data_IF_632248453649
#
_entry.id   IF_632248453649
#
_cell.length_a   1.000
_cell.length_b   1.000
_cell.length_c   1.000
_cell.angle_alpha   90.00
_cell.angle_beta   90.00
_cell.angle_gamma   90.00
#
_symmetry.space_group_name_H-M   'P 1'
#
loop_
_entity.id
_entity.type
_entity.pdbx_description
1 polymer ?
#
# COMPACT_ATOMS: atom_id res chain seq x y z
N UNK A 1 -87.40 -7.41 18.34
CA UNK A 1 -87.96 -7.43 16.71
C UNK A 1 -86.60 -7.16 16.05
N UNK A 2 -86.02 -8.19 15.44
CA UNK A 2 -85.21 -8.47 14.10
C UNK A 2 -85.03 -7.09 12.86
N UNK A 3 -84.17 -6.96 12.92
CA UNK A 3 -83.13 -6.40 11.41
C UNK A 3 -81.82 -6.19 11.22
N UNK A 4 -80.69 -6.96 10.75
CA UNK A 4 -80.11 -7.12 10.09
C UNK A 4 -78.95 -5.57 9.93
N UNK A 5 -77.59 -6.51 9.92
CA UNK A 5 -76.42 -6.69 9.09
C UNK A 5 -76.20 -6.21 7.72
N UNK A 6 -74.93 -5.37 8.11
CA UNK A 6 -73.50 -5.51 6.95
C UNK A 6 -73.41 -4.72 6.85
N UNK A 7 -71.45 -4.97 7.47
CA UNK A 7 -70.17 -5.22 6.36
C UNK A 7 -70.11 -3.78 5.52
N UNK A 8 -68.79 -2.86 5.40
CA UNK A 8 -67.60 -3.52 5.68
C UNK A 8 -66.65 -2.25 5.45
N UNK A 9 -65.21 -2.89 5.65
CA UNK A 9 -64.01 -2.39 4.95
C UNK A 9 -63.61 -0.41 4.73
N UNK A 10 -62.10 -0.47 5.67
CA UNK A 10 -61.19 0.29 5.07
C UNK A 10 -60.34 0.59 6.30
N UNK A 11 -59.50 -0.30 6.76
CA UNK A 11 -57.86 0.63 6.01
C UNK A 11 -57.27 1.90 6.39
N UNK A 12 -56.43 1.89 7.85
CA UNK A 12 -54.94 2.02 7.33
C UNK A 12 -54.87 3.46 6.73
N UNK A 13 -53.50 4.36 6.83
CA UNK A 13 -52.35 4.87 7.84
C UNK A 13 -52.59 6.30 7.37
N UNK A 14 -51.80 6.89 8.32
CA UNK A 14 -50.66 7.47 9.24
C UNK A 14 -49.68 8.65 8.28
N UNK A 15 -50.14 9.88 9.17
CA UNK A 15 -48.95 10.58 8.71
C UNK A 15 -48.63 12.06 7.66
N UNK A 16 -49.11 12.95 7.70
CA UNK A 16 -49.11 14.26 7.41
C UNK A 16 -47.24 14.14 6.96
N UNK A 17 -47.61 14.86 5.63
CA UNK A 17 -46.14 15.27 5.21
C UNK A 17 -45.59 16.42 5.94
N UNK A 18 -44.30 16.47 6.71
CA UNK A 18 -43.62 17.76 6.84
C UNK A 18 -42.36 18.06 5.73
N UNK A 19 -42.92 18.99 4.95
CA UNK A 19 -42.38 19.47 3.56
C UNK A 19 -41.09 20.46 4.77
N UNK A 20 -39.96 19.44 4.76
CA UNK A 20 -39.05 20.19 5.25
C UNK A 20 -38.21 21.00 3.73
N UNK A 21 -38.21 22.36 3.87
CA UNK A 21 -37.61 22.83 2.63
C UNK A 21 -35.96 23.02 3.45
N UNK A 22 -34.98 22.53 2.79
CA UNK A 22 -34.08 22.81 2.94
C UNK A 22 -33.09 23.27 1.45
N UNK A 23 -33.56 24.62 1.57
CA UNK A 23 -32.36 25.35 0.72
C UNK A 23 -31.98 25.89 1.14
N UNK A 24 -30.43 25.77 0.76
CA UNK A 24 -29.09 26.65 1.38
C UNK A 24 -28.19 26.08 1.61
N UNK A 25 -27.13 25.67 1.64
CA UNK A 25 -25.76 26.19 0.85
C UNK A 25 -24.87 25.09 0.34
N UNK A 26 -24.82 24.49 -0.36
CA UNK A 26 -23.85 23.62 -1.14
C UNK A 26 -22.51 24.05 -1.32
N UNK A 27 -21.89 24.82 -0.47
CA UNK A 27 -20.90 25.73 -0.40
C UNK A 27 -19.73 25.18 -0.09
N UNK A 28 -19.63 23.62 0.15
CA UNK A 28 -18.32 22.77 0.51
C UNK A 28 -17.50 23.05 -0.60
N UNK A 29 -17.74 23.71 -1.62
CA UNK A 29 -16.23 23.87 -2.57
C UNK A 29 -15.47 25.01 -2.13
N UNK A 30 -14.76 24.81 -0.66
CA UNK A 30 -13.34 25.70 -0.42
C UNK A 30 -12.02 24.86 -0.83
N UNK A 31 -12.26 24.87 -2.45
CA UNK A 31 -10.78 24.94 -2.65
C UNK A 31 -10.04 23.70 -2.34
N UNK A 32 -10.08 22.27 -2.53
CA UNK A 32 -9.43 21.61 -2.27
C UNK A 32 -8.69 21.51 -3.75
N UNK A 33 -7.31 21.71 -3.84
CA UNK A 33 -6.22 21.86 -4.88
C UNK A 33 -6.50 20.20 -5.37
N UNK A 34 -7.28 20.03 -6.45
CA UNK A 34 -7.61 19.06 -7.10
C UNK A 34 -6.17 17.88 -7.82
N UNK A 35 -5.44 17.61 -6.88
CA UNK A 35 -4.01 17.26 -7.02
C UNK A 35 -4.77 15.65 -9.04
N UNK A 36 -3.98 16.22 -9.87
CA UNK A 36 -4.02 15.69 -10.86
C UNK A 36 -2.76 14.82 -11.19
N UNK A 37 -2.23 14.07 -11.49
CA UNK A 37 -1.28 13.29 -12.79
C UNK A 37 -1.59 13.49 -14.09
N UNK A 38 0.01 13.34 -14.61
CA UNK A 38 -0.18 13.78 -15.82
C UNK A 38 0.83 12.74 -16.12
N UNK A 39 1.32 12.16 -15.59
CA UNK A 39 2.47 10.81 -15.85
C UNK A 39 1.33 9.77 -16.56
N UNK A 40 1.92 9.46 -17.45
CA UNK A 40 1.78 7.95 -18.73
C UNK A 40 2.85 6.99 -18.75
N UNK A 41 2.35 5.75 -18.85
CA UNK A 41 3.47 4.63 -19.23
C UNK A 41 3.96 4.99 -20.82
N UNK A 42 5.06 4.47 -20.75
CA UNK A 42 5.73 4.92 -22.22
C UNK A 42 5.47 3.30 -23.02
N UNK A 43 4.26 2.67 -23.26
CA UNK A 43 4.23 1.15 -23.46
C UNK A 43 4.97 1.27 -24.96
N UNK A 44 5.39 2.12 -26.21
CA UNK A 44 6.16 2.03 -27.15
C UNK A 44 7.56 1.87 -26.71
N UNK A 45 7.79 2.13 -26.24
CA UNK A 45 9.44 1.98 -25.66
C UNK A 45 9.35 1.10 -24.62
N UNK A 46 8.18 0.41 -24.30
CA UNK A 46 8.65 -1.11 -23.30
C UNK A 46 8.14 -2.04 -23.87
N UNK A 47 7.19 -2.34 -25.13
CA UNK A 47 6.88 -3.30 -26.03
C UNK A 47 8.06 -3.31 -27.03
N UNK A 48 9.03 -2.35 -27.65
CA UNK A 48 9.93 -2.02 -28.74
C UNK A 48 11.09 -2.71 -28.08
N UNK A 49 11.69 -2.74 -26.41
CA UNK A 49 12.46 -2.82 -25.76
C UNK A 49 12.42 -4.40 -24.57
N UNK A 50 11.56 -4.91 -24.44
CA UNK A 50 10.94 -5.28 -23.34
C UNK A 50 12.10 -6.54 -23.91
N UNK A 51 12.39 -7.70 -23.06
CA UNK A 51 13.06 -8.97 -23.57
C UNK A 51 11.94 -9.99 -22.85
N UNK A 52 10.88 -10.68 -23.39
CA UNK A 52 9.72 -11.96 -23.24
C UNK A 52 9.00 -10.66 -22.40
N UNK A 53 8.54 -11.01 -21.05
CA UNK A 53 7.53 -10.40 -20.34
C UNK A 53 7.97 -8.92 -19.23
N UNK A 54 9.13 -8.53 -19.54
CA UNK A 54 10.28 -7.15 -18.93
C UNK A 54 11.06 -6.37 -19.76
N UNK A 55 11.19 -5.37 -19.52
CA UNK A 55 11.67 -4.26 -19.95
C UNK A 55 12.89 -3.91 -18.75
N UNK A 56 13.97 -3.53 -18.38
CA UNK A 56 14.98 -3.69 -17.44
C UNK A 56 16.22 -2.17 -18.35
N UNK A 57 16.26 -1.45 -17.57
CA UNK A 57 17.38 -0.41 -17.67
C UNK A 57 17.72 0.30 -17.06
N UNK A 58 19.07 1.02 -17.09
CA UNK A 58 19.19 1.78 -16.11
C UNK A 58 18.74 3.48 -16.50
N UNK A 59 18.26 4.26 -15.32
CA UNK A 59 18.17 5.07 -14.96
C UNK A 59 18.99 6.02 -14.42
N UNK A 60 19.78 7.33 -14.62
CA UNK A 60 20.40 8.28 -13.67
C UNK A 60 20.08 8.71 -12.70
N UNK A 61 18.59 9.20 -12.66
CA UNK A 61 17.92 9.14 -11.16
C UNK A 61 17.87 8.33 -10.01
N UNK A 62 17.31 7.43 -11.18
CA UNK A 62 16.53 6.54 -9.70
C UNK A 62 16.84 4.39 -9.88
N UNK A 63 18.41 5.00 -10.66
CA UNK A 63 18.91 3.19 -10.97
C UNK A 63 18.36 2.86 -11.66
N UNK A 64 18.67 0.92 -11.12
CA UNK A 64 18.18 0.05 -12.29
C UNK A 64 16.38 -0.08 -12.66
N UNK A 65 15.85 0.57 -13.42
CA UNK A 65 14.47 0.10 -13.57
C UNK A 65 13.89 -0.65 -14.31
N UNK A 66 12.70 -1.80 -13.32
CA UNK A 66 12.12 -3.26 -14.19
C UNK A 66 10.91 -2.73 -14.47
N UNK A 67 10.36 -2.91 -15.63
CA UNK A 67 9.00 -2.69 -16.22
C UNK A 67 8.06 -4.00 -16.63
N UNK A 68 7.38 -4.49 -16.10
CA UNK A 68 6.25 -5.27 -16.53
C UNK A 68 4.56 -5.33 -16.58
N UNK A 69 4.30 -6.25 -17.39
CA UNK A 69 2.70 -6.15 -17.78
C UNK A 69 2.31 -5.64 -18.64
N UNK A 70 0.92 -5.50 -18.76
CA UNK A 70 0.42 -4.86 -20.11
C UNK A 70 -0.21 -6.23 -20.98
N UNK A 71 0.47 -7.16 -20.28
CA UNK A 71 0.16 -8.56 -21.16
C UNK A 71 -1.36 -8.98 -20.54
N UNK A 72 -2.06 -9.62 -21.76
CA UNK A 72 -3.97 -9.93 -21.26
C UNK A 72 -4.83 -8.93 -20.58
N UNK A 73 -4.20 -7.49 -20.58
CA UNK A 73 -5.18 -6.54 -19.93
C UNK A 73 -4.40 -6.11 -18.97
N UNK A 74 -3.48 -7.06 -18.19
CA UNK A 74 -3.04 -6.54 -16.92
C UNK A 74 -2.58 -5.28 -16.89
N UNK A 75 -2.35 -4.22 -15.48
CA UNK A 75 -1.71 -2.78 -15.59
C UNK A 75 -0.26 -3.33 -15.70
N UNK A 76 0.16 -2.20 -16.30
CA UNK A 76 1.76 -2.05 -16.31
C UNK A 76 2.47 -1.98 -14.84
N UNK A 77 3.26 -2.07 -14.63
CA UNK A 77 4.28 -1.98 -13.04
C UNK A 77 5.40 -1.65 -13.57
N UNK A 78 5.71 -0.74 -12.36
CA UNK A 78 7.42 -0.05 -12.78
C UNK A 78 7.89 -0.18 -11.01
N UNK A 79 9.12 -0.70 -10.85
CA UNK A 79 10.19 -0.71 -9.84
C UNK A 79 11.46 -0.32 -10.35
N UNK A 80 11.57 0.90 -9.36
CA UNK A 80 13.22 1.89 -9.52
C UNK A 80 13.84 1.40 -8.30
N UNK A 81 15.26 1.42 -8.33
CA UNK A 81 15.87 1.69 -7.14
C UNK A 81 17.39 1.53 -7.89
N UNK A 82 18.21 2.48 -7.10
CA UNK A 82 19.46 2.25 -7.13
C UNK A 82 20.49 0.94 -5.82
N UNK A 83 21.50 0.36 -6.58
CA UNK A 83 21.89 -0.84 -5.60
C UNK A 83 22.36 -0.52 -4.50
N UNK A 84 22.70 1.25 -4.08
CA UNK A 84 23.29 0.89 -3.01
C UNK A 84 22.14 1.80 -1.88
N UNK A 85 21.20 1.92 -2.79
CA UNK A 85 19.90 2.26 -1.59
C UNK A 85 18.84 1.24 -1.12
N UNK A 86 18.19 1.21 0.12
CA UNK A 86 16.94 0.41 0.44
C UNK A 86 15.98 0.78 0.47
N UNK A 87 15.34 1.76 -0.14
CA UNK A 87 14.35 2.15 -0.66
C UNK A 87 14.15 2.48 -2.45
N UNK A 88 13.39 1.76 -2.82
CA UNK A 88 12.81 1.87 -4.53
C UNK A 88 11.71 2.95 -4.70
N UNK A 89 10.98 3.21 -5.46
CA UNK A 89 10.10 3.55 -6.08
C UNK A 89 9.06 2.63 -6.88
N UNK A 90 7.99 1.95 -6.49
CA UNK A 90 6.75 1.47 -6.88
C UNK A 90 6.07 2.50 -8.06
N UNK A 91 5.41 2.54 -9.16
CA UNK A 91 4.97 2.57 -9.89
C UNK A 91 3.63 1.65 -10.55
N UNK A 92 2.24 1.92 -10.50
CA UNK A 92 1.52 1.07 -11.63
C UNK A 92 0.59 2.17 -12.39
N UNK A 93 0.21 1.38 -13.84
CA UNK A 93 0.03 2.73 -14.22
C UNK A 93 -1.30 1.51 -15.20
N UNK A 94 -2.65 2.13 -15.68
CA UNK A 94 -3.31 1.79 -15.92
C UNK A 94 -3.57 1.43 -17.28
N UNK A 95 -3.65 -0.38 -17.56
CA UNK A 95 -3.50 -0.92 -18.84
C UNK A 95 -4.42 -0.12 -20.23
N UNK A 96 -5.20 0.37 -20.21
CA UNK A 96 -6.24 1.02 -20.89
C UNK A 96 -5.94 2.10 -21.05
N UNK A 97 -5.57 3.21 -20.35
CA UNK A 97 -5.21 4.88 -20.79
C UNK A 97 -3.30 4.99 -20.10
N UNK A 98 -2.85 4.15 -19.71
CA UNK A 98 -1.37 4.07 -19.42
C UNK A 98 -1.09 4.94 -18.31
N UNK A 99 -2.19 5.94 -17.97
CA UNK A 99 -2.58 6.95 -16.45
C UNK A 99 -1.86 6.14 -15.55
N UNK A 100 -0.98 7.00 -14.61
CA UNK A 100 -0.62 6.32 -13.52
C UNK A 100 -1.69 6.32 -12.66
N UNK A 101 -1.98 4.88 -12.01
CA UNK A 101 -2.77 4.37 -11.29
C UNK A 101 -2.08 4.54 -9.87
N UNK A 102 -1.03 3.98 -9.38
CA UNK A 102 -0.22 4.19 -8.28
C UNK A 102 1.24 4.49 -8.20
N UNK A 103 0.96 5.19 -6.89
CA UNK A 103 2.94 5.35 -6.69
C UNK A 103 3.46 5.55 -5.04
N UNK A 104 4.38 5.10 -4.56
CA UNK A 104 4.67 4.79 -3.43
C UNK A 104 6.12 4.58 -3.30
N UNK A 105 6.93 4.48 -1.78
CA UNK A 105 7.93 3.76 -1.55
C UNK A 105 8.18 2.69 -1.39
N UNK A 106 9.13 1.60 -1.60
CA UNK A 106 8.91 0.55 -0.72
C UNK A 106 10.77 0.20 -0.23
N UNK A 107 10.67 -0.84 0.56
CA UNK A 107 11.92 -1.75 1.15
C UNK A 107 12.50 -2.42 0.19
N UNK A 108 13.37 -2.56 -0.75
CA UNK A 108 14.04 -4.04 -1.48
C UNK A 108 12.65 -4.93 -1.88
N UNK A 109 11.60 -4.43 -2.46
CA UNK A 109 10.63 -5.07 -2.51
C UNK A 109 9.61 -6.20 -1.20
N UNK A 110 10.42 -5.79 -0.05
CA UNK A 110 9.42 -6.47 1.08
C UNK A 110 8.49 -5.95 1.67
N UNK A 111 8.86 -4.61 1.96
CA UNK A 111 7.20 -3.84 2.59
C UNK A 111 6.60 -3.09 2.02
N UNK A 112 5.76 -1.95 1.48
CA UNK A 112 5.16 -0.70 1.56
C UNK A 112 5.65 0.94 2.62
N UNK A 113 6.36 1.85 2.21
CA UNK A 113 6.87 2.70 3.38
C UNK A 113 6.68 3.90 2.92
N UNK A 114 6.46 5.37 3.52
CA UNK A 114 5.67 6.35 3.17
C UNK A 114 4.28 6.52 2.65
N UNK A 115 4.36 7.80 2.19
CA UNK A 115 3.16 7.92 1.45
C UNK A 115 2.96 7.55 0.05
N UNK A 116 1.72 6.75 -0.14
CA UNK A 116 1.03 5.96 -1.32
C UNK A 116 -0.22 6.77 -1.62
N UNK A 117 -0.21 6.84 -3.22
CA UNK A 117 -0.83 7.74 -4.17
C UNK A 117 -1.74 7.14 -4.69
N UNK A 118 -2.92 7.02 -4.52
CA UNK A 118 -3.73 6.37 -5.66
C UNK A 118 -4.67 7.39 -6.37
N UNK A 119 -4.33 7.08 -7.89
CA UNK A 119 -4.87 8.15 -9.20
C UNK A 119 -5.76 6.81 -9.85
N UNK A 120 -7.20 7.82 -10.29
CA UNK A 120 -7.98 7.38 -11.17
C UNK A 120 -7.63 7.12 -12.72
N UNK A 121 -8.22 6.80 -13.71
CA UNK A 121 -8.04 6.32 -14.65
C UNK A 121 -7.53 7.95 -15.84
N UNK A 122 -8.36 8.96 -15.37
CA UNK A 122 -8.14 10.51 -15.84
C UNK A 122 -7.24 10.90 -14.96
N UNK A 123 -6.59 11.00 -14.30
CA UNK A 123 -5.15 11.07 -13.14
C UNK A 123 -5.68 11.71 -12.19
N UNK A 124 -6.90 12.12 -11.67
CA UNK A 124 -7.43 12.79 -10.43
C UNK A 124 -7.01 11.53 -9.02
N UNK A 125 -6.25 12.37 -8.66
CA UNK A 125 -6.32 11.95 -6.73
C UNK A 125 -7.19 11.44 -5.97
N UNK A 126 -7.02 10.01 -6.04
CA UNK A 126 -8.45 9.51 -5.09
C UNK A 126 -7.97 9.16 -3.51
N UNK A 127 -6.86 8.70 -3.87
CA UNK A 127 -6.53 8.09 -1.77
C UNK A 127 -5.27 8.40 -1.78
N UNK A 128 -4.41 9.12 -0.96
CA UNK A 128 -3.64 9.45 0.30
C UNK A 128 -3.21 8.28 1.25
N UNK A 129 -2.53 7.63 1.09
CA UNK A 129 -2.19 6.47 2.32
C UNK A 129 -1.02 6.86 2.88
N UNK A 130 -0.77 7.01 4.03
CA UNK A 130 0.37 7.06 4.82
C UNK A 130 0.50 5.48 5.76
N UNK A 131 1.60 4.72 4.61
CA UNK A 131 1.89 3.24 5.38
C UNK A 131 2.47 3.74 6.87
N UNK A 132 3.24 4.46 6.71
CA UNK A 132 4.18 4.45 8.51
C UNK A 132 2.88 5.01 9.29
N UNK A 133 1.97 4.87 9.13
CA UNK A 133 0.96 5.60 10.74
C UNK A 133 0.99 4.21 11.29
N UNK A 134 1.06 3.12 10.98
CA UNK A 134 0.79 2.13 12.44
C UNK A 134 2.24 2.06 13.03
N UNK A 135 3.60 2.65 12.54
CA UNK A 135 4.66 2.22 13.09
C UNK A 135 5.13 3.39 13.48
N UNK A 136 4.39 4.61 13.59
CA UNK A 136 4.98 6.01 13.99
C UNK A 136 5.85 5.94 15.25
N UNK A 137 5.47 5.23 16.42
CA UNK A 137 5.79 4.74 17.54
C UNK A 137 7.24 4.40 17.48
N UNK A 138 7.73 3.49 16.85
CA UNK A 138 8.98 2.63 16.54
C UNK A 138 8.88 2.79 14.69
N UNK A 139 9.05 3.80 14.74
CA UNK A 139 9.60 4.04 13.30
C UNK A 139 10.99 3.48 12.24
N UNK A 140 11.06 3.18 10.95
CA UNK A 140 11.92 2.91 10.45
C UNK A 140 13.50 3.32 10.55
N UNK A 141 13.47 4.17 11.58
CA UNK A 141 15.19 4.71 11.77
C UNK A 141 15.28 4.22 12.81
N UNK A 142 14.58 4.52 13.97
CA UNK A 142 14.43 3.15 14.82
C UNK A 142 15.36 1.65 14.94
N UNK A 143 14.51 1.11 14.10
CA UNK A 143 14.70 -0.34 13.35
C UNK A 143 15.76 -0.51 12.59
N UNK A 144 16.25 0.69 11.69
CA UNK A 144 17.68 0.76 10.87
C UNK A 144 18.91 0.75 11.88
N UNK A 145 18.55 1.85 13.21
CA UNK A 145 19.33 1.86 13.80
C UNK A 145 19.37 0.59 14.96
N UNK A 146 18.56 0.27 15.32
CA UNK A 146 18.49 -1.43 15.91
C UNK A 146 19.70 -2.13 15.71
N UNK A 147 19.06 -2.70 14.70
CA UNK A 147 19.88 -3.94 13.68
C UNK A 147 21.31 -3.33 13.18
N UNK A 148 21.69 -1.73 12.73
CA UNK A 148 22.67 -1.38 12.42
C UNK A 148 24.03 -1.09 13.62
N UNK A 149 23.39 -0.73 14.64
CA UNK A 149 23.95 -0.34 15.82
C UNK A 149 24.62 -1.42 17.01
N UNK A 150 23.05 -2.29 16.88
CA UNK A 150 22.81 -3.23 18.50
C UNK A 150 23.23 -4.47 17.88
N UNK A 151 22.48 -5.02 16.53
CA UNK A 151 22.75 -6.21 15.93
C UNK A 151 24.04 -6.61 14.98
N UNK A 152 24.81 -4.46 14.95
CA UNK A 152 25.97 -4.67 13.84
C UNK A 152 25.88 -5.91 12.10
N UNK A 153 24.39 -5.89 12.16
CA UNK A 153 24.10 -6.10 10.52
C UNK A 153 24.62 -5.02 9.77
N UNK A 154 24.50 -5.83 8.32
CA UNK A 154 24.67 -4.89 7.05
C UNK A 154 23.22 -5.25 6.49
N UNK A 155 22.68 -4.00 6.51
CA UNK A 155 20.88 -4.17 5.74
C UNK A 155 21.29 -4.81 4.14
N UNK A 156 22.49 -4.93 3.36
CA UNK A 156 22.42 -4.43 2.27
C UNK A 156 22.85 -6.23 2.01
N UNK A 157 23.40 -6.72 3.20
CA UNK A 157 23.75 -8.55 3.00
C UNK A 157 22.03 -9.22 2.15
N UNK A 158 22.18 -10.16 1.48
CA UNK A 158 21.23 -11.17 1.05
C UNK A 158 20.87 -11.63 2.14
N UNK A 159 21.05 -11.81 3.38
CA UNK A 159 20.70 -12.86 4.20
C UNK A 159 20.55 -12.06 5.93
N UNK A 160 20.35 -10.69 4.92
CA UNK A 160 19.56 -10.02 6.37
C UNK A 160 18.41 -9.34 5.75
N UNK A 161 16.75 -9.51 6.72
CA UNK A 161 15.55 -9.33 5.92
C UNK A 161 15.26 -8.75 6.83
N UNK A 162 14.41 -7.38 6.58
CA UNK A 162 13.37 -6.72 7.17
C UNK A 162 12.43 -6.91 6.96
N UNK A 163 11.06 -6.67 7.49
CA UNK A 163 9.65 -6.66 7.12
C UNK A 163 8.81 -6.29 8.02
N UNK A 164 7.67 -5.97 7.64
CA UNK A 164 6.45 -5.29 8.86
C UNK A 164 5.43 -5.59 8.26
N UNK A 165 4.26 -5.93 9.25
CA UNK A 165 2.98 -5.87 8.62
C UNK A 165 2.26 -6.22 10.03
N UNK A 166 0.65 -6.06 9.99
CA UNK A 166 -0.23 -6.08 11.40
C UNK A 166 -0.74 -7.37 11.23
N UNK A 167 -0.73 -7.75 12.57
CA UNK A 167 -1.11 -8.58 12.84
C UNK A 167 -2.57 -8.94 12.80
N UNK A 168 -3.08 -9.56 12.63
CA UNK A 168 -4.50 -9.41 12.49
C UNK A 168 -5.35 -9.68 13.85
N UNK A 169 -5.16 -10.91 14.26
CA UNK A 169 -5.91 -11.64 15.64
C UNK A 169 -5.77 -10.59 16.40
N UNK A 170 -4.53 -9.69 16.74
CA UNK A 170 -4.29 -8.94 17.97
C UNK A 170 -4.14 -7.33 17.36
N UNK A 171 -4.30 -7.44 16.17
CA UNK A 171 -4.23 -5.73 15.60
C UNK A 171 -3.44 -5.29 15.98
N UNK A 172 -1.57 -5.87 15.90
CA UNK A 172 -0.39 -5.33 16.17
C UNK A 172 0.21 -5.06 14.95
N UNK A 173 1.12 -3.49 14.90
CA UNK A 173 2.28 -3.65 14.18
C UNK A 173 3.31 -3.77 14.63
N UNK A 174 4.02 -4.84 14.06
CA UNK A 174 4.85 -5.95 14.19
C UNK A 174 6.76 -5.35 13.19
N UNK A 175 7.18 -4.88 13.66
CA UNK A 175 8.63 -5.00 12.61
C UNK A 175 9.40 -6.50 12.83
N UNK A 176 9.96 -6.98 11.92
CA UNK A 176 9.96 -8.74 11.91
C UNK A 176 11.51 -8.92 10.94
N UNK A 177 12.51 -8.87 11.55
CA UNK A 177 13.70 -9.03 11.34
C UNK A 177 14.27 -10.34 11.52
N UNK A 178 14.82 -10.73 10.29
CA UNK A 178 15.34 -12.14 10.48
C UNK A 178 16.95 -12.12 9.81
N UNK A 179 17.61 -12.54 10.19
CA UNK A 179 19.82 -12.65 9.48
C UNK A 179 19.25 -14.33 9.86
N UNK A 180 20.94 -14.36 8.99
CA UNK A 180 21.86 -15.82 8.86
C UNK A 180 23.16 -15.60 9.87
N UNK A 181 23.58 -16.26 10.76
CA UNK A 181 25.19 -16.10 10.84
C UNK A 181 25.47 -16.99 10.26
N UNK A 182 25.17 -18.23 9.55
CA UNK A 182 25.85 -19.24 8.60
C UNK A 182 24.84 -20.23 7.79
N UNK A 183 25.45 -21.13 7.39
CA UNK A 183 24.05 -21.92 6.80
C UNK A 183 23.14 -23.15 7.58
N UNK A 184 23.53 -22.57 8.44
CA UNK A 184 22.90 -23.61 9.79
C UNK A 184 21.74 -23.13 10.29
N UNK A 185 21.92 -21.83 11.02
CA UNK A 185 20.56 -21.26 11.90
C UNK A 185 20.32 -20.03 11.10
N UNK A 186 18.70 -19.71 11.59
CA UNK A 186 18.11 -18.41 10.97
C UNK A 186 17.64 -18.19 12.28
N UNK A 187 17.85 -16.57 12.78
CA UNK A 187 18.13 -15.58 13.65
C UNK A 187 16.18 -14.69 13.50
N UNK A 188 15.67 -14.98 14.35
CA UNK A 188 14.74 -13.85 13.89
C UNK A 188 14.33 -12.74 14.89
N UNK A 189 14.09 -11.40 15.03
CA UNK A 189 13.52 -11.06 15.90
C UNK A 189 11.85 -10.37 15.74
N UNK A 190 10.47 -10.43 16.67
CA UNK A 190 10.06 -9.51 16.41
C UNK A 190 9.92 -8.51 17.42
N UNK A 191 9.46 -6.95 16.65
CA UNK A 191 9.20 -6.04 17.78
C UNK A 191 7.57 -5.15 17.25
N UNK A 192 7.12 -4.87 18.74
CA UNK A 192 5.97 -4.42 18.46
C UNK A 192 6.07 -3.05 18.72
N UNK A 193 5.77 -2.52 17.10
CA UNK A 193 5.49 -1.16 16.87
C UNK A 193 5.47 -0.08 17.43
N UNK A 194 4.31 -0.55 18.05
CA UNK A 194 3.59 0.78 19.66
C UNK A 194 4.19 0.70 20.40
N UNK A 195 5.00 -0.08 20.68
CA UNK A 195 6.05 0.19 22.08
C UNK A 195 7.49 0.16 22.26
N UNK A 196 7.69 -0.06 20.65
CA UNK A 196 9.52 -0.52 20.41
C UNK A 196 9.98 -1.61 21.45
N UNK A 197 9.38 -2.52 22.08
CA UNK A 197 9.86 -3.57 23.01
C UNK A 197 9.73 -5.14 22.07
N UNK A 198 10.59 -5.80 22.16
CA UNK A 198 10.95 -7.51 21.72
C UNK A 198 10.04 -7.91 22.44
N UNK A 199 8.67 -8.73 21.27
CA UNK A 199 7.74 -9.75 21.83
C UNK A 199 9.00 -10.88 21.23
N UNK A 200 9.51 -11.63 20.44
CA UNK A 200 10.13 -12.66 20.40
C UNK A 200 11.60 -12.48 20.29
N UNK A 201 12.67 -13.72 20.53
CA UNK A 201 13.84 -13.74 19.72
C UNK A 201 13.56 -15.36 19.39
N UNK A 202 14.09 -15.68 18.54
CA UNK A 202 13.92 -17.23 17.57
C UNK A 202 15.17 -17.16 16.82
N UNK A 203 15.46 -18.82 17.38
CA UNK A 203 16.73 -19.25 16.83
C UNK A 203 16.15 -20.47 16.22
N UNK A 204 16.48 -20.51 14.58
CA UNK A 204 15.77 -21.66 14.15
C UNK A 204 17.16 -22.75 13.43
N UNK A 205 17.19 -23.89 13.09
CA UNK A 205 18.21 -24.43 12.37
C UNK A 205 17.08 -24.85 10.97
N UNK A 206 18.12 -24.72 10.24
CA UNK A 206 18.18 -24.98 8.60
C UNK A 206 18.39 -26.49 8.45
N UNK A 207 17.65 -27.52 8.20
CA UNK A 207 16.99 -28.68 8.13
C UNK A 207 17.70 -29.09 6.60
N UNK A 208 18.84 -29.19 6.13
CA UNK A 208 19.56 -29.96 5.31
C UNK A 208 18.24 -31.02 4.34
#
# INVERSE_FOLDING_TARGET
MVRQIMISLAMLMIISSCKAQNTGSNDFKKNKKIERTTEKFDSWTYYTQRQGSEYVFEDYLRGKVRQFGGDNGSDFVEYARKQNELFGTYKEFYNKTKTLKKIGRYYYNKFSIGIWKLYNEDGYLIETIDRDIPYKNYPWEKVERFITEELKLNLFDKDVEVNRYIDEEVNLPIWYITWRSDSTEVFSIKINALTGKVISKEINKVRE
#
